data_IF_356064367270
#
_entry.id   IF_356064367270
#
_cell.length_a   1.000
_cell.length_b   1.000
_cell.length_c   1.000
_cell.angle_alpha   90.00
_cell.angle_beta   90.00
_cell.angle_gamma   90.00
#
_symmetry.space_group_name_H-M   'P 1'
#
loop_
_entity.id
_entity.type
_entity.pdbx_description
1 polymer ?
#
# COMPACT_ATOMS: atom_id res chain seq x y z
N UNK A 1 -5.26 -5.44 27.50
CA UNK A 1 -4.86 -7.04 27.18
C UNK A 1 -4.81 -6.86 25.54
N UNK A 2 -3.87 -7.60 25.02
CA UNK A 2 -3.51 -8.13 23.75
C UNK A 2 -4.03 -7.04 22.33
N UNK A 3 -5.68 -7.25 22.97
CA UNK A 3 -6.77 -6.72 21.85
C UNK A 3 -7.25 -5.28 22.28
N UNK A 4 -6.63 -4.99 23.27
CA UNK A 4 -6.31 -3.07 23.34
C UNK A 4 -5.01 -2.36 22.85
N UNK A 5 -4.12 -3.49 22.45
CA UNK A 5 -2.93 -2.87 21.70
C UNK A 5 -3.36 -3.10 19.86
N UNK A 6 -4.05 -3.67 19.47
CA UNK A 6 -4.30 -3.93 18.13
C UNK A 6 -5.36 -3.14 17.77
N UNK A 7 -6.25 -2.02 18.86
CA UNK A 7 -7.32 -1.96 18.44
C UNK A 7 -7.28 -1.08 17.68
N UNK A 8 -6.15 -0.13 17.46
CA UNK A 8 -6.15 1.20 16.36
C UNK A 8 -6.03 0.29 14.97
N UNK A 9 -5.43 -0.50 14.89
CA UNK A 9 -5.34 -1.74 13.55
C UNK A 9 -6.61 -2.23 13.54
N UNK A 10 -7.37 -2.81 13.85
CA UNK A 10 -8.52 -3.46 14.04
C UNK A 10 -9.42 -2.19 13.52
N UNK A 11 -9.47 -0.88 13.80
CA UNK A 11 -10.25 0.10 13.65
C UNK A 11 -9.79 0.07 12.00
N UNK A 12 -8.79 0.09 11.65
CA UNK A 12 -8.31 0.14 10.19
C UNK A 12 -9.18 -1.11 8.87
N UNK A 13 -9.67 -1.58 9.88
CA UNK A 13 -10.09 -3.23 9.32
C UNK A 13 -11.25 -3.46 9.44
N UNK A 14 -12.21 -2.16 9.90
CA UNK A 14 -13.91 -1.87 9.89
C UNK A 14 -13.99 -1.32 8.17
N UNK A 15 -14.81 -2.41 7.87
CA UNK A 15 -15.17 -1.67 6.27
C UNK A 15 -16.30 -0.62 6.23
N UNK A 16 -15.76 -0.07 5.67
CA UNK A 16 -17.00 1.11 5.30
C UNK A 16 -17.89 1.48 4.07
N UNK A 17 -19.09 0.86 4.00
CA UNK A 17 -19.18 0.91 2.67
C UNK A 17 -19.78 2.56 1.82
N UNK A 18 -19.05 2.02 0.78
CA UNK A 18 -19.34 3.51 -0.19
C UNK A 18 -18.55 3.13 -1.91
N UNK A 19 -19.26 2.88 -2.63
CA UNK A 19 -19.07 3.21 -4.29
C UNK A 19 -18.75 4.27 -4.81
N UNK A 20 -18.45 5.23 -3.91
CA UNK A 20 -18.28 6.99 -4.30
C UNK A 20 -16.91 6.53 -4.82
N UNK A 21 -16.42 6.58 -6.13
CA UNK A 21 -14.97 7.05 -6.23
C UNK A 21 -14.00 7.93 -6.08
N UNK A 22 -13.33 8.26 -5.43
CA UNK A 22 -12.62 9.03 -4.29
C UNK A 22 -11.59 9.35 -5.46
N UNK A 23 -11.76 10.95 -4.89
CA UNK A 23 -10.88 11.28 -6.40
C UNK A 23 -9.52 11.63 -5.83
N UNK A 24 -8.47 11.57 -6.91
CA UNK A 24 -7.24 11.04 -6.24
C UNK A 24 -6.58 11.94 -4.90
N UNK A 25 -6.49 12.29 -3.39
CA UNK A 25 -5.70 13.33 -2.96
C UNK A 25 -3.98 13.46 -3.11
N UNK A 26 -3.48 14.57 -3.14
CA UNK A 26 -1.87 14.41 -3.63
C UNK A 26 -1.30 13.80 -2.86
N UNK A 27 -0.17 13.23 -3.32
CA UNK A 27 1.07 12.23 -2.88
C UNK A 27 1.57 12.80 -1.37
N UNK A 28 1.16 11.69 -0.31
CA UNK A 28 1.40 11.65 0.59
C UNK A 28 2.73 11.39 1.01
N UNK A 29 3.71 12.12 1.77
CA UNK A 29 5.31 11.47 2.42
C UNK A 29 4.84 10.45 3.84
N UNK A 30 5.08 9.53 4.12
CA UNK A 30 5.15 8.42 5.14
C UNK A 30 6.57 8.51 5.56
N UNK A 31 6.88 8.51 6.75
CA UNK A 31 8.60 8.57 6.92
C UNK A 31 8.23 7.17 7.83
N UNK A 32 9.06 6.13 7.86
CA UNK A 32 8.64 4.92 8.76
C UNK A 32 9.66 5.09 9.90
N UNK A 33 9.32 5.03 11.22
CA UNK A 33 10.10 5.76 12.50
C UNK A 33 11.34 4.77 12.39
N UNK A 34 12.84 5.43 12.44
CA UNK A 34 13.72 4.37 12.78
C UNK A 34 13.64 3.79 13.88
N UNK A 35 14.10 2.08 13.54
CA UNK A 35 14.22 1.59 15.28
C UNK A 35 15.14 1.60 16.35
N UNK A 36 14.76 2.03 16.96
CA UNK A 36 15.28 2.95 18.39
C UNK A 36 17.01 1.59 18.53
N UNK A 37 18.09 2.55 18.73
CA UNK A 37 19.41 1.58 18.53
C UNK A 37 19.94 1.35 17.58
N UNK A 38 19.13 1.55 16.29
CA UNK A 38 19.93 1.11 14.72
C UNK A 38 20.81 2.26 14.59
N UNK A 39 21.54 1.30 13.91
CA UNK A 39 23.04 2.82 13.56
C UNK A 39 22.26 3.30 12.31
N UNK A 40 22.73 4.38 12.07
CA UNK A 40 22.05 5.75 11.11
C UNK A 40 22.29 4.85 9.34
N UNK A 41 21.23 5.07 9.03
CA UNK A 41 21.43 4.36 7.47
C UNK A 41 20.84 5.76 6.57
N UNK A 42 21.11 5.01 5.58
CA UNK A 42 20.57 6.60 4.48
C UNK A 42 19.26 5.96 4.25
N UNK A 43 18.55 7.16 4.01
CA UNK A 43 16.84 7.12 3.99
C UNK A 43 16.40 6.34 2.21
N UNK A 44 15.82 5.62 2.43
CA UNK A 44 15.53 5.08 0.60
C UNK A 44 14.16 5.36 0.63
N UNK A 45 13.57 5.72 -0.40
CA UNK A 45 12.47 6.52 -1.14
C UNK A 45 11.57 5.40 -1.60
N UNK A 46 10.54 4.84 -1.50
CA UNK A 46 9.88 4.58 -2.21
C UNK A 46 8.45 4.74 -2.45
N UNK A 47 7.96 4.81 -3.85
CA UNK A 47 6.26 5.08 -4.64
C UNK A 47 5.78 4.17 -3.74
N UNK A 48 4.40 4.24 -3.27
CA UNK A 48 3.32 3.46 -2.95
C UNK A 48 2.30 3.64 -4.28
N UNK A 49 1.65 3.40 -5.01
CA UNK A 49 0.93 2.62 -6.33
C UNK A 49 -0.53 2.39 -5.71
N UNK A 50 -1.82 2.52 -5.57
CA UNK A 50 -2.93 1.86 -5.37
C UNK A 50 -3.96 2.41 -6.59
N UNK A 51 -4.45 1.49 -6.68
CA UNK A 51 -5.40 1.49 -8.01
C UNK A 51 -6.46 1.29 -7.87
N UNK A 52 -7.37 3.10 -7.75
CA UNK A 52 -8.89 3.27 -7.38
C UNK A 52 -10.36 2.66 -8.07
N UNK A 53 -10.19 2.44 -9.39
CA UNK A 53 -11.48 2.37 -10.19
C UNK A 53 -11.93 1.18 -9.81
N UNK A 54 -13.13 0.93 -9.95
CA UNK A 54 -13.92 -0.38 -9.35
C UNK A 54 -13.56 -0.80 -8.17
N UNK A 55 -12.87 -0.37 -7.09
CA UNK A 55 -12.86 -1.12 -5.52
C UNK A 55 -13.43 0.15 -4.62
N UNK A 56 -14.05 -0.82 -3.53
CA UNK A 56 -14.73 -0.05 -2.42
C UNK A 56 -13.33 0.26 -1.48
N UNK A 57 -13.40 1.24 -0.29
CA UNK A 57 -12.20 1.91 0.13
C UNK A 57 -11.86 0.71 1.04
N UNK A 58 -12.61 -0.18 1.53
CA UNK A 58 -11.81 -1.64 2.03
C UNK A 58 -11.01 -2.41 1.45
N UNK A 59 -11.55 -2.20 0.06
CA UNK A 59 -10.53 -3.34 -0.85
C UNK A 59 -9.10 -2.65 -0.86
N UNK A 60 -9.35 -1.45 -1.39
CA UNK A 60 -8.06 -0.54 -1.35
C UNK A 60 -7.20 -0.71 0.26
N UNK A 61 -7.68 -0.63 1.22
CA UNK A 61 -7.45 -0.53 2.46
C UNK A 61 -6.44 -1.94 2.72
N UNK A 62 -7.58 -3.24 2.22
CA UNK A 62 -6.95 -4.88 2.55
C UNK A 62 -5.84 -5.09 1.11
N UNK A 63 -6.01 -4.73 0.08
CA UNK A 63 -4.87 -4.74 -0.77
C UNK A 63 -3.54 -3.88 -0.47
N UNK A 64 -3.70 -3.03 0.18
CA UNK A 64 -2.40 -1.99 0.64
C UNK A 64 -2.05 -2.36 1.77
N UNK A 65 -2.63 -2.84 2.99
CA UNK A 65 -2.26 -3.42 4.14
C UNK A 65 -1.52 -4.98 3.38
N UNK A 66 -1.63 -5.49 2.51
CA UNK A 66 -1.31 -6.77 1.96
C UNK A 66 -0.28 -6.76 1.52
N UNK A 67 -0.28 -5.77 0.37
CA UNK A 67 1.36 -5.39 0.00
C UNK A 67 2.47 -4.70 1.07
N UNK A 68 1.86 -3.67 1.97
CA UNK A 68 3.21 -3.67 2.92
C UNK A 68 3.24 -4.76 3.88
N UNK A 69 2.87 -5.40 4.49
CA UNK A 69 2.83 -6.43 5.10
C UNK A 69 4.24 -7.48 4.45
N UNK A 70 3.65 -7.84 3.37
CA UNK A 70 4.64 -8.81 2.32
C UNK A 70 6.05 -8.06 2.06
N UNK A 71 5.88 -6.69 1.62
CA UNK A 71 6.84 -5.87 1.79
C UNK A 71 7.99 -5.75 2.76
N UNK A 72 7.50 -5.71 3.96
CA UNK A 72 7.90 -5.84 5.27
C UNK A 72 9.13 -7.03 5.34
N UNK A 73 8.13 -8.15 5.18
CA UNK A 73 8.22 -9.67 5.58
C UNK A 73 9.50 -9.76 4.36
N UNK A 74 9.29 -9.96 3.31
CA UNK A 74 10.59 -9.94 2.67
C UNK A 74 11.75 -8.98 2.48
N UNK A 75 11.62 -7.87 3.84
CA UNK A 75 12.84 -6.99 3.72
C UNK A 75 12.67 -6.11 2.58
N UNK A 76 11.88 -5.46 1.93
CA UNK A 76 11.41 -4.54 0.59
C UNK A 76 12.04 -3.14 1.14
N UNK A 77 11.16 -2.95 2.32
CA UNK A 77 10.94 -1.80 3.15
C UNK A 77 11.06 -2.07 4.46
N UNK A 78 11.88 -1.15 5.39
CA UNK A 78 12.07 -1.39 6.35
C UNK A 78 12.03 0.28 7.70
N UNK A 79 12.33 0.63 9.08
CA UNK A 79 12.47 1.56 9.42
C UNK A 79 13.70 2.43 9.22
N UNK A 80 12.45 3.74 8.79
CA UNK A 80 13.86 4.94 8.73
C UNK A 80 13.60 4.85 7.24
N UNK A 81 12.75 4.23 5.90
CA UNK A 81 12.21 4.19 4.96
C UNK A 81 11.10 5.41 4.88
N UNK A 82 11.01 6.15 3.58
CA UNK A 82 10.23 7.10 3.55
C UNK A 82 9.11 6.34 2.12
N UNK A 83 8.06 6.64 2.50
CA UNK A 83 6.73 6.18 1.11
C UNK A 83 5.99 7.32 0.64
N UNK A 84 5.91 7.45 -0.65
CA UNK A 84 5.07 8.32 -0.80
C UNK A 84 3.86 7.47 -1.64
N UNK A 85 2.43 7.56 -0.77
CA UNK A 85 1.53 7.20 -1.53
C UNK A 85 1.04 7.61 -2.49
N UNK A 86 0.65 7.14 -3.52
CA UNK A 86 -0.18 7.85 -4.90
C UNK A 86 -1.83 6.98 -5.34
N UNK A 87 -2.51 6.99 -5.22
CA UNK A 87 -3.73 6.90 -5.68
C UNK A 87 -4.01 7.42 -6.87
N UNK A 88 -4.39 6.19 -8.28
CA UNK A 88 -4.58 6.48 -9.21
C UNK A 88 -5.71 5.44 -9.53
N UNK A 89 -6.73 6.04 -10.91
CA UNK A 89 -7.95 5.49 -11.43
C UNK A 89 -7.66 3.89 -11.91
N UNK A 90 -5.71 3.74 -12.73
CA UNK A 90 -5.49 2.03 -13.02
C UNK A 90 -4.01 2.09 -12.47
N UNK A 91 -3.30 1.41 -12.88
CA UNK A 91 -1.55 1.26 -12.28
C UNK A 91 -1.33 0.98 -14.20
N UNK A 92 -2.20 0.96 -14.93
CA UNK A 92 -1.89 0.60 -16.35
C UNK A 92 -0.82 1.78 -17.16
N UNK A 93 0.56 1.63 -17.32
CA UNK A 93 1.44 3.06 -17.66
C UNK A 93 2.23 3.33 -16.78
N UNK A 94 1.81 2.55 -15.42
CA UNK A 94 3.02 2.86 -14.40
C UNK A 94 4.47 1.90 -15.18
N UNK A 95 5.64 2.84 -14.80
CA UNK A 95 6.55 2.18 -15.72
C UNK A 95 7.98 2.43 -14.56
N UNK A 96 8.61 1.16 -14.61
CA UNK A 96 9.80 1.07 -13.63
C UNK A 96 10.32 -0.10 -13.02
N UNK A 97 10.91 -0.22 -12.85
CA UNK A 97 11.33 -1.65 -11.00
C UNK A 97 10.73 -1.36 -10.30
N UNK A 98 10.20 -2.97 -10.22
CA UNK A 98 8.75 -2.83 -9.34
C UNK A 98 9.31 -3.90 -8.08
N UNK A 99 9.28 -3.13 -6.56
CA UNK A 99 9.57 -4.45 -5.44
C UNK A 99 8.41 -5.05 -5.09
N UNK A 100 7.33 -4.97 -5.52
CA UNK A 100 5.96 -5.67 -5.18
C UNK A 100 5.21 -5.31 -5.76
N UNK A 101 3.97 -6.18 -6.28
CA UNK A 101 2.89 -6.00 -6.87
C UNK A 101 1.53 -6.82 -6.56
N UNK A 102 0.45 -6.19 -5.78
CA UNK A 102 -0.60 -6.86 -5.24
C UNK A 102 -1.47 -6.95 -6.93
N UNK A 103 -1.51 -8.17 -6.75
CA UNK A 103 -2.62 -8.79 -8.22
C UNK A 103 -3.68 -9.35 -7.61
N UNK A 104 -4.77 -9.33 -8.39
CA UNK A 104 -5.93 -9.92 -7.96
C UNK A 104 -7.20 -10.50 -9.39
N UNK A 105 -8.03 -11.50 -8.92
CA UNK A 105 -8.78 -11.67 -10.43
C UNK A 105 -9.31 -10.19 -10.47
N UNK A 106 -10.12 -9.58 -11.70
CA UNK A 106 -10.98 -8.80 -11.94
C UNK A 106 -12.34 -9.07 -11.75
N UNK A 107 -12.97 -8.36 -10.93
CA UNK A 107 -14.37 -8.84 -10.02
C UNK A 107 -15.45 -8.82 -11.17
N UNK A 108 -15.03 -8.04 -12.98
CA UNK A 108 -16.18 -8.34 -13.89
C UNK A 108 -16.14 -9.76 -14.99
N UNK A 109 -14.04 -10.04 -14.41
CA UNK A 109 -13.73 -10.86 -15.56
C UNK A 109 -12.59 -11.44 -14.89
N UNK A 110 -13.24 -12.60 -13.71
CA UNK A 110 -12.82 -13.50 -13.11
C UNK A 110 -11.15 -14.07 -13.88
N UNK A 111 -11.61 -14.43 -15.22
CA UNK A 111 -10.45 -15.11 -15.73
C UNK A 111 -8.58 -14.02 -16.23
N UNK A 112 -9.20 -12.47 -15.98
CA UNK A 112 -7.91 -11.62 -15.82
C UNK A 112 -7.57 -11.25 -14.34
N UNK A 113 -6.26 -10.66 -14.32
CA UNK A 113 -5.49 -10.47 -13.30
C UNK A 113 -5.52 -8.77 -13.50
N UNK A 114 -5.97 -8.33 -12.62
CA UNK A 114 -5.50 -6.56 -12.56
C UNK A 114 -4.75 -6.33 -11.20
N UNK A 115 -3.87 -5.69 -11.38
CA UNK A 115 -3.10 -4.93 -10.60
C UNK A 115 -3.74 -4.01 -9.40
N UNK A 116 -3.92 -4.31 -7.98
CA UNK A 116 -4.48 -3.13 -7.51
C UNK A 116 -3.25 -2.49 -6.53
N UNK A 117 -2.11 -2.56 -6.17
CA UNK A 117 -1.43 -1.86 -5.67
C UNK A 117 0.07 -2.37 -6.33
N UNK A 118 0.98 -1.33 -5.90
CA UNK A 118 1.95 -1.94 -5.82
C UNK A 118 3.32 -0.96 -5.60
N UNK A 119 4.71 -1.26 -4.91
CA UNK A 119 5.57 -0.60 -4.87
C UNK A 119 6.82 -0.44 -5.49
N UNK A 120 7.44 0.11 -5.51
CA UNK A 120 8.52 0.90 -6.73
C UNK A 120 9.45 0.34 -5.89
N UNK A 121 10.83 -0.43 -6.43
CA UNK A 121 12.11 -0.57 -6.19
C UNK A 121 12.68 0.85 -5.67
N UNK A 122 13.38 0.61 -4.83
CA UNK A 122 14.32 1.91 -3.99
C UNK A 122 14.88 2.65 -4.68
N UNK A 123 14.62 3.70 -4.35
CA UNK A 123 15.66 5.48 -4.64
C UNK A 123 16.36 5.84 -3.79
#
# INVERSE_FOLDING_TARGET
GPASATLPLRRLLTAFPGTAGMPPPPPRPVVLAPRAGARPRPVVHHGVHIATAGMGATDCLVALNHLLVEAVLDGRIGPGDALTLRQSPSLVGLHGPFAAIRVMPDATAPERLQAHACLTAAR
#
